data_IF_466654304826
#
_entry.id   IF_466654304826
#
_cell.length_a   1.000
_cell.length_b   1.000
_cell.length_c   1.000
_cell.angle_alpha   90.00
_cell.angle_beta   90.00
_cell.angle_gamma   90.00
#
_symmetry.space_group_name_H-M   'P 1'
#
loop_
_entity.id
_entity.type
_entity.pdbx_description
1 polymer ?
#
# COMPACT_ATOMS: atom_id res chain seq x y z
N UNK A 1 1.77 -15.41 -12.95
CA UNK A 1 1.11 -15.35 -12.11
C UNK A 1 -0.25 -16.40 -11.90
N UNK A 2 -0.45 -17.44 -13.18
CA UNK A 2 -1.45 -17.65 -13.07
C UNK A 2 -1.74 -19.27 -12.52
N UNK A 3 0.11 -19.56 -11.50
CA UNK A 3 0.17 -20.75 -11.01
C UNK A 3 0.26 -20.25 -9.63
N UNK A 4 -0.36 -19.02 -9.08
CA UNK A 4 -0.09 -19.04 -7.86
C UNK A 4 -2.04 -18.68 -7.54
N UNK A 5 -2.41 -19.49 -6.37
CA UNK A 5 -4.00 -19.28 -5.83
C UNK A 5 -3.94 -18.42 -4.42
N UNK A 6 -4.56 -17.73 -5.17
CA UNK A 6 -5.24 -16.27 -4.10
C UNK A 6 -5.66 -16.81 -2.58
N UNK A 7 -4.97 -16.39 -1.56
CA UNK A 7 -5.49 -16.53 -0.20
C UNK A 7 -7.12 -16.64 -0.38
N UNK A 8 -8.20 -17.31 0.56
CA UNK A 8 -9.52 -17.90 0.27
C UNK A 8 -10.01 -16.47 0.63
N UNK A 9 -9.54 -15.52 1.30
CA UNK A 9 -11.03 -14.52 1.44
C UNK A 9 -10.49 -13.54 0.32
N UNK A 10 -9.11 -13.70 -0.69
CA UNK A 10 -9.24 -12.61 -2.09
C UNK A 10 -9.66 -13.63 -2.99
N UNK A 11 -9.94 -14.84 -3.30
CA UNK A 11 -10.08 -15.80 -4.09
C UNK A 11 -12.38 -15.13 -4.69
N UNK A 12 -12.83 -14.54 -3.74
CA UNK A 12 -14.15 -14.18 -4.39
C UNK A 12 -14.26 -12.65 -4.18
N UNK A 13 -14.49 -12.22 -5.77
CA UNK A 13 -14.37 -10.67 -5.71
C UNK A 13 -15.96 -9.90 -5.27
N UNK A 14 -16.76 -10.41 -4.33
CA UNK A 14 -17.83 -10.12 -3.53
C UNK A 14 -17.12 -9.80 -2.16
N UNK A 15 -16.03 -10.40 -1.80
CA UNK A 15 -15.46 -9.77 -0.53
C UNK A 15 -14.77 -8.26 -0.42
N UNK A 16 -14.01 -8.00 -1.73
CA UNK A 16 -13.93 -6.38 -1.94
C UNK A 16 -14.56 -5.44 -1.96
N UNK A 17 -14.31 -4.48 -1.58
CA UNK A 17 -15.38 -3.00 -1.33
C UNK A 17 -16.13 -2.78 -2.41
N UNK A 18 -15.20 -2.72 -3.71
CA UNK A 18 -16.07 -2.70 -4.81
C UNK A 18 -15.40 -3.77 -6.29
N UNK A 19 -15.42 -3.36 -6.95
CA UNK A 19 -14.68 -3.95 -8.33
C UNK A 19 -13.54 -3.03 -8.48
N UNK A 20 -13.74 -1.98 -8.28
CA UNK A 20 -12.66 -0.73 -8.74
C UNK A 20 -11.65 -0.56 -7.55
N UNK A 21 -11.59 -1.69 -6.18
CA UNK A 21 -11.25 -1.22 -5.46
C UNK A 21 -10.35 -2.40 -4.65
N UNK A 22 -9.77 -3.55 -5.96
CA UNK A 22 -9.76 -4.89 -5.64
C UNK A 22 -8.26 -5.44 -5.24
N UNK A 23 -7.53 -6.03 -5.90
CA UNK A 23 -6.09 -5.88 -5.59
C UNK A 23 -5.25 -4.98 -6.19
N UNK A 24 -4.07 -4.61 -5.77
CA UNK A 24 -4.27 -3.40 -6.38
C UNK A 24 -2.39 -3.56 -6.37
N UNK A 25 -2.03 -3.95 -5.40
CA UNK A 25 -0.41 -3.54 -5.02
C UNK A 25 -0.14 -5.27 -4.69
N UNK A 26 1.10 -5.47 -5.26
CA UNK A 26 2.00 -7.28 -5.29
C UNK A 26 3.94 -6.86 -4.91
N UNK A 27 4.22 -7.22 -4.24
CA UNK A 27 5.83 -7.36 -4.45
C UNK A 27 6.27 -9.26 -4.37
N UNK A 28 7.66 -9.31 -4.15
CA UNK A 28 7.69 -10.36 -4.25
C UNK A 28 8.94 -10.29 -2.82
N UNK A 29 8.86 -11.16 -1.74
CA UNK A 29 9.35 -10.64 -0.21
C UNK A 29 10.62 -11.81 -0.32
N UNK A 30 11.69 -11.44 0.29
CA UNK A 30 12.50 -12.59 0.06
C UNK A 30 12.32 -13.55 1.25
N UNK A 31 11.90 -13.74 1.92
CA UNK A 31 11.24 -14.65 2.90
C UNK A 31 10.23 -15.02 3.12
N UNK A 32 9.17 -14.41 2.29
CA UNK A 32 7.34 -14.66 2.49
C UNK A 32 6.99 -15.16 1.32
N UNK A 33 8.12 -15.29 -0.18
CA UNK A 33 7.41 -15.23 -0.99
C UNK A 33 6.59 -13.86 -1.92
N UNK A 34 5.71 -13.93 -2.79
CA UNK A 34 4.51 -13.63 -3.12
C UNK A 34 3.69 -12.75 -2.05
N UNK A 35 3.73 -11.38 -2.49
CA UNK A 35 3.07 -10.67 -1.24
C UNK A 35 1.77 -9.86 -2.11
N UNK A 36 0.33 -9.68 -1.69
CA UNK A 36 -0.08 -8.93 -2.19
C UNK A 36 -1.41 -7.89 -1.02
N UNK A 37 -1.76 -7.21 -1.82
CA UNK A 37 -2.90 -6.48 -0.96
C UNK A 37 -4.29 -6.06 -1.49
N UNK A 38 -5.32 -5.45 -1.43
CA UNK A 38 -6.16 -4.96 -1.65
C UNK A 38 -6.46 -3.59 -1.46
N UNK A 39 -6.23 -2.43 -2.62
CA UNK A 39 -6.77 -1.25 -2.47
C UNK A 39 -6.82 -0.83 -0.99
N UNK A 40 -8.68 -1.53 -1.11
CA UNK A 40 -9.23 -1.34 0.03
C UNK A 40 -9.70 -2.46 0.90
N UNK A 41 -9.77 -2.37 2.22
CA UNK A 41 -9.89 -4.01 2.92
C UNK A 41 -11.11 -4.41 2.50
N UNK A 42 -11.60 -5.61 2.53
CA UNK A 42 -12.42 -6.59 2.52
C UNK A 42 -13.67 -6.05 3.76
N UNK A 43 -15.05 -5.75 2.60
CA UNK A 43 -16.24 -5.67 3.26
C UNK A 43 -16.41 -6.22 4.60
N UNK A 44 -15.87 -7.64 4.36
CA UNK A 44 -16.35 -7.97 6.12
C UNK A 44 -15.74 -7.50 7.56
N UNK A 45 -14.12 -6.94 6.46
CA UNK A 45 -13.00 -6.42 7.59
C UNK A 45 -12.93 -5.29 7.28
N UNK A 46 -13.84 -4.05 6.51
CA UNK A 46 -14.43 -2.69 6.61
C UNK A 46 -14.82 -2.26 7.84
N UNK A 47 -14.92 -3.38 8.62
CA UNK A 47 -15.55 -2.24 10.28
C UNK A 47 -14.09 -1.47 10.54
N UNK A 48 -14.82 -0.02 10.46
CA UNK A 48 -14.29 0.89 11.48
C UNK A 48 -13.36 0.77 12.42
N UNK A 49 -11.96 0.91 11.88
CA UNK A 49 -11.05 0.96 13.64
C UNK A 49 -10.87 2.01 14.18
N UNK A 50 -10.83 2.59 15.06
CA UNK A 50 -10.97 3.79 16.17
C UNK A 50 -12.11 4.86 15.67
N UNK A 51 -12.19 5.82 16.81
CA UNK A 51 -12.92 6.96 16.86
C UNK A 51 -13.12 8.28 16.12
N UNK A 52 -11.82 7.79 14.95
CA UNK A 52 -11.45 8.82 13.91
C UNK A 52 -11.91 8.73 12.60
N UNK A 53 -12.61 7.17 12.54
CA UNK A 53 -13.13 7.17 10.91
C UNK A 53 -12.36 6.45 10.09
N UNK A 54 -10.80 5.96 10.59
CA UNK A 54 -9.66 4.72 9.94
C UNK A 54 -10.44 3.25 9.94
N UNK A 55 -9.24 2.88 8.96
CA UNK A 55 -9.72 1.39 8.18
C UNK A 55 -8.57 1.02 8.98
N UNK A 56 -8.18 -0.86 8.53
CA UNK A 56 -7.14 -1.33 8.55
C UNK A 56 -6.94 -1.73 7.21
N UNK A 57 -5.35 -1.44 6.91
CA UNK A 57 -5.32 -2.48 5.39
C UNK A 57 -4.97 -3.97 6.09
N UNK A 58 -5.00 -5.25 4.87
CA UNK A 58 -4.25 -6.12 4.80
C UNK A 58 -3.65 -6.58 4.02
N UNK A 59 -2.06 -6.82 4.42
CA UNK A 59 -1.46 -7.49 3.34
C UNK A 59 -0.93 -8.78 3.45
N UNK A 60 -1.28 -10.17 2.51
CA UNK A 60 -1.59 -11.36 2.20
C UNK A 60 -0.26 -11.84 1.65
N UNK A 61 0.35 -13.35 2.09
CA UNK A 61 1.07 -13.39 1.40
C UNK A 61 0.08 -14.72 0.93
N UNK A 62 0.94 -14.60 -0.82
CA UNK A 62 -0.35 -15.88 -1.64
C UNK A 62 -0.33 -17.35 -0.81
N UNK A 63 1.15 -17.73 -0.07
CA UNK A 63 1.67 -19.04 0.02
C UNK A 63 1.29 -18.91 2.27
N UNK A 64 1.35 -20.29 2.50
CA UNK A 64 1.38 -20.64 3.92
C UNK A 64 -0.04 -19.78 4.85
N UNK A 65 -1.21 -19.52 4.20
CA UNK A 65 -1.85 -18.61 4.66
C UNK A 65 -1.79 -17.37 5.72
N UNK A 66 -0.35 -16.84 5.69
CA UNK A 66 -0.04 -15.45 6.79
C UNK A 66 -0.86 -14.36 6.31
N UNK A 67 -1.36 -13.59 6.90
CA UNK A 67 -1.88 -12.15 6.75
C UNK A 67 -1.52 -11.22 7.83
N UNK A 68 -1.30 -9.98 7.28
CA UNK A 68 -0.95 -8.96 8.35
C UNK A 68 -1.84 -7.81 8.30
N UNK A 69 -2.11 -6.98 9.21
CA UNK A 69 -2.91 -5.94 9.77
C UNK A 69 -2.12 -4.95 9.76
N UNK A 70 -2.55 -3.86 9.12
CA UNK A 70 -2.39 -2.25 10.13
C UNK A 70 -3.03 -1.14 10.00
N UNK A 71 -2.89 -0.30 10.69
CA UNK A 71 -3.63 0.89 10.48
C UNK A 71 -3.98 1.73 9.37
N UNK A 72 -4.77 2.27 8.20
CA UNK A 72 -4.27 3.03 7.40
C UNK A 72 -3.46 4.54 7.53
N UNK A 73 -2.97 5.34 7.05
CA UNK A 73 -2.78 6.40 7.25
C UNK A 73 -3.55 7.50 7.05
N UNK A 74 -3.65 7.90 8.72
CA UNK A 74 -4.92 8.86 8.88
C UNK A 74 -5.55 9.93 8.14
N UNK A 75 -5.95 9.62 6.87
CA UNK A 75 -6.67 10.47 5.96
C UNK A 75 -7.54 10.03 5.50
N UNK A 76 -8.90 10.56 5.14
CA UNK A 76 -10.30 9.82 4.52
C UNK A 76 -9.34 9.60 3.16
N UNK A 77 -10.43 7.92 3.11
CA UNK A 77 -9.85 7.07 1.96
C UNK A 77 -8.56 6.83 1.38
N UNK A 78 -7.81 7.02 2.69
CA UNK A 78 -5.89 6.53 2.41
C UNK A 78 -6.57 4.52 1.65
N UNK A 79 -5.86 4.34 0.53
CA UNK A 79 -6.12 3.15 -0.42
C UNK A 79 -4.54 2.96 -0.37
N UNK A 80 -4.57 1.84 -0.39
CA UNK A 80 -2.77 0.85 -1.00
C UNK A 80 -3.05 1.32 -2.46
N UNK A 81 -1.89 1.58 -2.72
CA UNK A 81 -1.56 1.12 -4.29
C UNK A 81 -0.09 1.15 -4.81
N UNK A 82 0.85 0.71 -3.94
CA UNK A 82 1.91 -0.33 -3.84
C UNK A 82 2.66 -0.72 -2.91
N UNK A 83 3.19 -1.67 -3.07
CA UNK A 83 3.77 -2.49 -2.43
C UNK A 83 5.56 -2.85 -2.67
N UNK A 84 6.29 -2.55 -2.02
CA UNK A 84 7.96 -2.86 -2.37
C UNK A 84 8.49 -3.84 -1.64
N UNK A 85 8.71 -4.59 -1.52
CA UNK A 85 9.74 -5.63 -0.61
C UNK A 85 11.37 -5.13 -0.57
N UNK A 86 11.89 -5.00 0.60
CA UNK A 86 13.46 -4.75 0.84
C UNK A 86 14.13 -5.82 1.63
N UNK A 87 15.44 -5.87 1.29
CA UNK A 87 16.63 -6.84 1.53
C UNK A 87 16.28 -7.70 2.87
N UNK A 88 16.16 -6.49 3.57
CA UNK A 88 15.69 -6.64 5.45
C UNK A 88 15.29 -7.62 5.36
N UNK A 89 13.49 -7.64 4.69
CA UNK A 89 12.27 -7.95 4.85
C UNK A 89 11.25 -7.97 5.39
N UNK A 90 11.67 -5.78 5.46
CA UNK A 90 10.82 -5.25 5.59
C UNK A 90 9.72 -4.57 4.33
N UNK A 91 8.79 -4.33 4.59
CA UNK A 91 7.78 -3.67 3.05
C UNK A 91 7.50 -2.19 3.52
N UNK A 92 8.11 -1.67 1.90
CA UNK A 92 7.28 -0.24 2.01
C UNK A 92 5.80 -0.45 1.26
N UNK A 93 4.75 0.14 1.64
CA UNK A 93 3.65 0.55 1.51
C UNK A 93 3.65 1.87 0.87
N UNK A 94 3.17 2.09 0.21
CA UNK A 94 2.65 3.22 -0.66
C UNK A 94 0.87 3.52 -0.74
N UNK A 95 0.70 4.40 0.05
CA UNK A 95 -0.89 4.82 0.40
C UNK A 95 -1.43 6.90 -0.84
N UNK A 96 -2.34 6.04 -1.15
CA UNK A 96 -2.61 7.18 -1.65
C UNK A 96 -4.71 7.86 -1.28
N UNK A 97 -4.63 8.95 -0.77
CA UNK A 97 -5.68 9.09 -0.09
C UNK A 97 -6.32 10.79 -1.11
N UNK A 98 -7.56 10.82 -1.27
CA UNK A 98 -8.36 11.58 -1.79
C UNK A 98 -9.35 12.35 -0.85
N UNK A 99 -8.88 13.47 -0.37
CA UNK A 99 -9.77 14.32 0.43
C UNK A 99 -10.87 14.82 -0.54
N UNK A 100 -12.22 15.54 -0.47
CA UNK A 100 -12.91 16.50 -0.96
C UNK A 100 -12.58 18.40 -0.28
N UNK A 101 -13.34 18.87 -1.00
CA UNK A 101 -13.69 19.36 -2.55
C UNK A 101 -12.67 20.32 -3.73
N UNK A 102 -11.60 20.84 -2.62
CA UNK A 102 -10.48 21.59 -3.37
C UNK A 102 -9.24 20.51 -3.96
N UNK A 103 -9.42 19.54 -3.83
CA UNK A 103 -8.73 17.86 -3.58
C UNK A 103 -7.38 17.64 -3.25
N UNK A 104 -7.22 18.18 -2.08
CA UNK A 104 -5.81 17.40 -1.15
C UNK A 104 -5.64 15.85 -2.18
N UNK A 105 -4.61 15.82 -2.55
CA UNK A 105 -3.54 14.31 -2.84
C UNK A 105 -2.82 14.35 -1.97
N UNK A 106 -2.99 13.37 -0.84
CA UNK A 106 -2.18 13.08 -0.01
C UNK A 106 -1.42 11.47 -0.37
N UNK A 107 0.17 11.64 -0.61
CA UNK A 107 0.70 10.32 -0.91
C UNK A 107 1.58 9.87 0.49
N UNK A 108 1.56 8.92 0.88
CA UNK A 108 2.40 8.36 2.35
C UNK A 108 2.67 7.18 1.80
N UNK A 109 4.15 7.44 2.14
CA UNK A 109 5.02 5.87 1.99
C UNK A 109 5.21 5.52 3.82
N UNK A 110 5.44 4.36 4.01
CA UNK A 110 5.30 3.51 5.16
C UNK A 110 6.46 2.24 5.30
N UNK A 111 7.17 2.12 6.37
CA UNK A 111 7.89 0.39 6.13
C UNK A 111 6.99 0.12 7.19
N UNK A 112 6.46 -1.47 6.34
CA UNK A 112 6.18 -1.93 8.09
C UNK A 112 7.19 -2.94 8.24
N UNK A 113 7.35 -3.96 9.31
CA UNK A 113 7.70 -5.35 9.84
C UNK A 113 7.03 -6.11 9.82
N UNK A 114 6.86 -7.32 8.93
CA UNK A 114 6.27 -8.22 9.13
C UNK A 114 6.68 -9.51 9.96
N UNK A 115 6.01 -9.60 10.44
CA UNK A 115 6.07 -10.99 11.49
C UNK A 115 6.20 -12.21 11.08
N UNK A 116 6.84 -13.35 11.17
CA UNK A 116 6.74 -14.97 10.78
C UNK A 116 6.09 -15.44 12.08
N UNK A 117 5.27 -14.90 13.18
CA UNK A 117 5.03 -15.51 14.17
C UNK A 117 3.48 -15.10 13.65
N UNK A 118 2.22 -16.26 13.65
CA UNK A 118 1.21 -16.68 13.18
C UNK A 118 0.12 -15.79 13.63
N UNK A 119 0.41 -15.59 15.41
CA UNK A 119 -0.40 -14.66 16.59
C UNK A 119 -0.17 -13.15 16.08
N UNK A 120 1.14 -12.61 15.61
CA UNK A 120 1.79 -11.85 15.75
C UNK A 120 1.14 -10.56 14.13
N UNK A 121 -0.11 -11.15 13.88
CA UNK A 121 -0.36 -10.82 12.63
C UNK A 121 -1.37 -9.27 12.79
N UNK A 122 -1.69 -8.83 14.08
CA UNK A 122 -2.09 -7.86 13.63
C UNK A 122 -1.43 -6.29 14.02
N UNK A 123 -2.00 -5.74 13.84
CA UNK A 123 -1.16 -4.26 14.07
C UNK A 123 0.23 -4.23 13.99
N UNK A 124 0.75 -4.71 12.52
CA UNK A 124 2.41 -4.93 12.73
C UNK A 124 2.64 -3.53 12.75
N UNK A 125 4.31 -3.71 13.07
CA UNK A 125 4.94 -2.46 13.68
C UNK A 125 5.11 -1.76 12.48
N UNK A 126 4.69 -0.42 12.27
CA UNK A 126 4.36 0.70 10.97
C UNK A 126 5.45 1.69 11.65
N UNK A 127 6.16 2.21 10.16
CA UNK A 127 6.87 3.79 10.59
C UNK A 127 6.37 4.66 9.25
N UNK A 128 6.18 5.60 9.66
CA UNK A 128 5.81 6.43 8.86
C UNK A 128 7.55 6.66 7.95
N UNK A 129 7.65 7.17 6.87
CA UNK A 129 8.92 7.32 6.25
C UNK A 129 8.80 9.00 5.37
N UNK A 130 7.61 9.23 4.73
CA UNK A 130 7.38 10.05 3.89
C UNK A 130 5.68 10.50 4.24
N UNK A 131 5.73 12.03 4.04
CA UNK A 131 3.89 12.65 3.44
C UNK A 131 4.21 13.67 2.53
N UNK A 132 3.68 12.77 1.12
CA UNK A 132 4.12 14.36 0.16
C UNK A 132 2.28 14.74 0.19
N UNK A 133 1.49 15.99 0.46
CA UNK A 133 0.56 16.58 0.65
C UNK A 133 0.52 18.17 -0.33
N UNK A 134 -0.27 17.81 -1.43
CA UNK A 134 -0.37 19.44 -1.97
C UNK A 134 -0.94 20.12 -1.60
N UNK A 135 -1.34 19.90 -0.40
CA UNK A 135 -2.21 21.66 0.49
C UNK A 135 -0.61 21.40 1.30
N UNK A 136 0.52 21.30 1.40
CA UNK A 136 1.67 21.17 2.14
C UNK A 136 2.83 22.14 1.36
N UNK A 137 2.29 21.99 -0.34
CA UNK A 137 3.01 22.77 -1.39
C UNK A 137 4.25 21.57 -1.84
N UNK A 138 3.55 19.77 -1.98
CA UNK A 138 4.52 19.29 -2.77
C UNK A 138 4.17 19.51 -3.82
N UNK A 139 4.79 19.48 -5.03
CA UNK A 139 4.33 18.50 -6.28
C UNK A 139 3.79 16.59 -6.26
N UNK A 140 2.42 16.52 -6.23
CA UNK A 140 1.74 15.04 -6.01
C UNK A 140 1.11 15.04 -7.34
N UNK A 141 1.12 14.18 -7.74
CA UNK A 141 0.19 13.28 -8.49
C UNK A 141 -0.38 12.06 -7.93
N UNK A 142 -0.89 11.43 -9.17
CA UNK A 142 -2.00 9.78 -8.63
C UNK A 142 -0.97 8.99 -8.32
N UNK A 143 0.09 8.74 -7.34
CA UNK A 143 1.61 8.29 -7.53
C UNK A 143 0.66 6.49 -7.26
N UNK A 144 0.39 5.82 -8.11
CA UNK A 144 0.46 4.39 -8.32
C UNK A 144 1.54 2.95 -8.22
N UNK A 145 2.62 3.57 -8.67
CA UNK A 145 3.62 2.35 -8.54
C UNK A 145 5.20 3.00 -7.87
N UNK A 146 5.53 1.83 -7.12
CA UNK A 146 6.88 2.29 -6.34
C UNK A 146 7.60 0.84 -6.51
N UNK A 147 9.15 1.22 -6.84
CA UNK A 147 9.89 0.28 -7.12
C UNK A 147 11.13 0.46 -6.71
N UNK A 148 12.10 -0.55 -6.04
CA UNK A 148 13.00 0.03 -5.54
C UNK A 148 14.08 -0.17 -7.20
N UNK A 149 14.98 0.58 -7.25
CA UNK A 149 15.93 0.38 -8.42
C UNK A 149 17.20 0.05 -8.14
N UNK A 150 18.30 0.77 -6.98
CA UNK A 150 19.70 -0.39 -6.53
C UNK A 150 20.27 1.00 -5.50
N UNK A 151 20.51 0.16 -4.01
CA UNK A 151 21.03 0.45 -2.87
C UNK A 151 20.05 1.53 -2.19
N UNK A 152 19.53 2.20 -1.52
CA UNK A 152 18.93 3.20 -1.32
C UNK A 152 18.03 4.09 -2.31
N UNK A 153 17.91 3.43 -3.34
CA UNK A 153 16.87 4.66 -4.25
C UNK A 153 16.16 4.02 -4.77
N UNK A 154 15.25 4.70 -4.77
CA UNK A 154 13.84 4.06 -5.51
C UNK A 154 12.99 4.67 -6.69
N UNK A 155 12.10 4.61 -7.31
CA UNK A 155 11.28 5.22 -8.57
C UNK A 155 9.53 5.22 -7.95
N UNK A 156 9.35 6.22 -7.82
CA UNK A 156 7.91 6.33 -7.47
C UNK A 156 7.29 7.32 -9.33
N UNK A 157 5.97 6.45 -9.31
CA UNK A 157 5.61 6.72 -10.71
C UNK A 157 4.26 7.13 -10.15
N UNK A 158 3.34 7.94 -11.12
CA UNK A 158 1.72 8.77 -11.55
C UNK A 158 1.20 8.26 -12.35
N UNK A 159 0.00 7.60 -11.81
CA UNK A 159 -1.27 7.01 -13.14
C UNK A 159 -1.50 8.37 -14.07
N UNK A 160 -1.51 8.03 -15.54
CA UNK A 160 -2.05 9.33 -16.12
C UNK A 160 -3.47 9.18 -16.28
N UNK A 161 -4.26 8.16 -15.60
CA UNK A 161 -6.07 7.83 -15.64
C UNK A 161 -6.43 7.68 -16.76
N UNK A 162 -5.62 7.09 -18.06
CA UNK A 162 -5.98 6.84 -19.36
C UNK A 162 -5.96 8.00 -20.09
N UNK A 163 -5.78 9.51 -19.76
CA UNK A 163 -5.54 10.67 -20.19
C UNK A 163 -4.49 10.86 -21.08
N UNK A 164 -4.58 10.95 -22.40
CA UNK A 164 -3.68 11.22 -23.39
C UNK A 164 -2.89 12.60 -23.63
N UNK A 165 -3.02 13.23 -22.14
CA UNK A 165 -2.86 14.80 -21.84
C UNK A 165 -2.16 15.21 -20.96
N UNK A 166 -2.93 14.26 -19.59
CA UNK A 166 -1.99 13.89 -18.69
C UNK A 166 -0.55 13.36 -18.92
N UNK A 167 0.44 14.40 -18.08
CA UNK A 167 1.87 13.65 -18.15
C UNK A 167 2.19 12.73 -16.78
N UNK A 168 3.00 11.66 -17.14
CA UNK A 168 3.31 10.89 -16.11
C UNK A 168 4.52 11.16 -15.72
N UNK A 169 4.41 11.45 -14.15
CA UNK A 169 5.57 12.25 -12.84
C UNK A 169 5.93 10.67 -12.52
N UNK A 170 7.27 11.14 -12.56
CA UNK A 170 8.42 9.68 -12.11
C UNK A 170 9.37 10.78 -11.23
N UNK A 171 8.94 10.48 -9.72
CA UNK A 171 9.83 10.77 -8.99
C UNK A 171 11.13 9.50 -8.79
N UNK A 172 12.45 10.26 -8.71
CA UNK A 172 13.31 9.23 -8.24
C UNK A 172 14.31 9.94 -7.00
N UNK A 173 13.95 8.84 -5.94
CA UNK A 173 14.23 9.41 -4.44
C UNK A 173 15.47 8.56 -3.46
N UNK A 174 15.94 9.00 -2.75
CA UNK A 174 17.00 8.41 -1.66
C UNK A 174 16.16 7.90 -0.62
N UNK A 175 16.33 7.20 0.16
CA UNK A 175 15.37 6.69 1.78
C UNK A 175 16.76 6.44 2.24
N UNK A 176 16.94 7.46 3.16
CA UNK A 176 17.79 7.80 4.40
C UNK A 176 17.12 6.90 5.77
N UNK A 177 17.42 5.40 5.47
CA UNK A 177 17.22 4.64 6.59
C UNK A 177 18.10 5.04 7.88
N UNK A 178 17.68 5.69 8.69
CA UNK A 178 18.60 5.94 9.95
C UNK A 178 19.10 4.45 10.42
N UNK A 179 20.42 4.13 10.64
CA UNK A 179 20.82 2.62 10.93
C UNK A 179 20.67 2.34 12.62
#
# INVERSE_FOLDING_TARGET
MGDYVLPTPLQNAENYYSSNKALEAVTVHPRLGILTAPEWPLKKKNAVYSLKGQHKHTVYALEGGKQWTFPAYPAPNSAVVALEALEDGSVLVLERAFVSVFKPLIISLRRLWLSTCQKCSENVKSEQLAVFDNTQGWEVDNFEGLTHHHGAYFFMVSDDNERSLQDTFLSYFELSLAE
#
